data_IF_551894640217
#
_entry.id   IF_551894640217
#
_cell.length_a   1.000
_cell.length_b   1.000
_cell.length_c   1.000
_cell.angle_alpha   90.00
_cell.angle_beta   90.00
_cell.angle_gamma   90.00
#
_symmetry.space_group_name_H-M   'P 1'
#
loop_
_entity.id
_entity.type
_entity.pdbx_description
1 polymer ?
#
# COMPACT_ATOMS: atom_id res chain seq x y z
N UNK A 1 -3.52 17.77 19.84
CA UNK A 1 -3.25 16.64 20.67
C UNK A 1 -2.35 17.60 21.41
N UNK A 2 -2.55 18.25 22.61
CA UNK A 2 -1.71 18.35 23.50
C UNK A 2 -1.31 17.45 24.17
N UNK A 3 -0.18 17.22 24.49
CA UNK A 3 0.40 16.13 25.37
C UNK A 3 0.03 15.59 26.26
N UNK A 4 -0.70 16.01 27.69
CA UNK A 4 -1.78 16.34 28.64
C UNK A 4 -3.01 15.10 28.36
N UNK A 5 -2.51 14.29 27.51
CA UNK A 5 -4.10 13.20 27.54
C UNK A 5 -4.03 11.80 26.48
N UNK A 6 -2.58 12.12 26.51
CA UNK A 6 -2.15 10.67 25.58
C UNK A 6 -2.28 9.28 25.96
N UNK A 7 -1.25 9.45 27.18
CA UNK A 7 -1.40 8.19 28.09
C UNK A 7 -2.53 7.86 28.79
N UNK A 8 -3.38 8.78 29.46
CA UNK A 8 -4.53 8.96 29.73
C UNK A 8 -5.57 7.89 29.00
N UNK A 9 -5.27 7.86 27.72
CA UNK A 9 -6.52 7.22 26.75
C UNK A 9 -6.63 6.21 26.45
N UNK A 10 -4.59 5.65 26.59
CA UNK A 10 -4.32 4.19 26.11
C UNK A 10 -4.78 2.80 27.07
N UNK A 11 -5.00 1.93 26.26
CA UNK A 11 -5.17 0.87 27.04
C UNK A 11 -4.01 0.58 28.27
N UNK A 12 -4.28 0.16 29.30
CA UNK A 12 -3.13 0.03 30.39
C UNK A 12 -1.96 -1.19 29.97
N UNK A 13 -2.74 -2.31 29.11
CA UNK A 13 -2.04 -3.23 28.35
C UNK A 13 -1.15 -2.76 27.14
N UNK A 14 -1.10 -1.98 26.90
CA UNK A 14 -0.28 -1.17 25.59
C UNK A 14 0.72 -0.46 26.53
N UNK A 15 0.48 0.58 27.39
CA UNK A 15 1.48 0.77 28.57
C UNK A 15 2.77 -0.03 29.00
N UNK A 16 2.27 -1.02 29.23
CA UNK A 16 2.99 -2.20 29.69
C UNK A 16 3.88 -3.03 29.08
N UNK A 17 3.32 -3.00 28.14
CA UNK A 17 3.63 -4.30 26.69
C UNK A 17 4.61 -3.35 25.20
N UNK A 18 4.23 -2.38 25.56
CA UNK A 18 4.80 -0.80 24.16
C UNK A 18 6.14 -0.16 24.96
N UNK A 19 7.49 -0.29 24.00
CA UNK A 19 7.81 1.38 24.08
C UNK A 19 7.42 2.25 24.12
N UNK A 20 7.32 3.61 24.73
CA UNK A 20 7.27 4.69 24.50
C UNK A 20 7.20 5.27 23.24
N UNK A 21 8.43 5.09 22.61
CA UNK A 21 8.39 5.52 21.41
C UNK A 21 7.36 4.90 19.96
N UNK A 22 7.35 3.52 20.43
CA UNK A 22 6.52 3.06 19.30
C UNK A 22 5.07 2.98 19.23
N UNK A 23 4.77 3.22 20.78
CA UNK A 23 3.49 3.94 21.17
C UNK A 23 3.36 5.24 20.38
N UNK A 24 4.63 6.37 20.54
CA UNK A 24 4.27 7.36 20.07
C UNK A 24 4.45 7.46 18.19
N UNK A 25 4.95 6.48 17.89
CA UNK A 25 5.07 6.47 16.09
C UNK A 25 3.87 6.05 15.65
N UNK A 26 2.86 4.96 16.80
CA UNK A 26 1.53 4.30 16.24
C UNK A 26 0.50 5.85 16.33
N UNK A 27 0.80 6.61 17.70
CA UNK A 27 -0.35 7.51 17.50
C UNK A 27 -0.11 8.49 16.58
N UNK A 28 1.61 8.93 16.03
CA UNK A 28 1.20 10.06 15.14
C UNK A 28 0.79 9.01 13.54
N UNK A 29 1.50 7.94 13.45
CA UNK A 29 0.56 7.26 12.20
C UNK A 29 -1.13 7.09 12.17
N UNK A 30 -1.73 6.64 13.56
CA UNK A 30 -3.47 6.88 13.62
C UNK A 30 -3.90 7.93 13.08
N UNK A 31 -3.21 9.36 13.88
CA UNK A 31 -3.48 10.61 13.42
C UNK A 31 -3.88 11.23 12.21
N UNK A 32 -2.79 10.67 11.25
CA UNK A 32 -2.67 10.63 9.72
C UNK A 32 -3.68 9.93 9.23
N UNK A 33 -4.28 8.83 9.66
CA UNK A 33 -5.28 7.56 9.01
C UNK A 33 -6.34 8.01 9.20
N UNK A 34 -6.98 9.20 10.11
CA UNK A 34 -7.78 9.54 10.87
C UNK A 34 -7.98 10.81 10.23
N UNK A 35 -7.33 11.41 9.48
CA UNK A 35 -7.45 12.66 8.70
C UNK A 35 -9.07 12.98 8.26
N UNK A 36 -9.71 14.20 8.43
CA UNK A 36 -10.98 14.19 8.14
C UNK A 36 -10.93 14.36 6.51
N UNK A 37 -9.74 15.21 5.98
CA UNK A 37 -9.82 14.82 4.49
C UNK A 37 -9.10 13.69 3.66
N UNK A 38 -9.79 13.20 3.43
CA UNK A 38 -10.09 11.68 2.20
C UNK A 38 -8.93 11.61 1.90
N UNK A 39 -7.98 12.75 1.05
CA UNK A 39 -6.63 12.78 0.11
C UNK A 39 -5.94 12.67 0.80
N UNK A 40 -5.81 12.87 1.67
CA UNK A 40 -4.58 13.33 3.22
C UNK A 40 -4.45 12.21 4.07
N UNK A 41 -5.22 11.17 4.06
CA UNK A 41 -4.94 9.82 4.56
C UNK A 41 -3.87 9.24 4.29
N UNK A 42 -3.21 8.47 4.45
CA UNK A 42 -2.13 7.80 4.11
C UNK A 42 -2.92 6.11 2.98
N UNK A 43 -2.36 5.96 1.96
CA UNK A 43 -2.74 4.57 1.79
C UNK A 43 -2.36 3.34 2.58
N UNK A 44 -3.52 2.03 2.71
CA UNK A 44 -2.72 0.80 3.01
C UNK A 44 -1.59 0.54 3.04
N UNK A 45 -0.58 0.58 1.81
CA UNK A 45 0.72 0.68 1.42
C UNK A 45 1.32 1.04 2.34
N UNK A 46 1.34 2.73 2.58
CA UNK A 46 1.95 3.28 2.99
C UNK A 46 1.69 2.83 4.72
N UNK A 47 0.81 2.52 5.21
CA UNK A 47 0.44 2.42 6.80
C UNK A 47 0.83 1.05 6.87
N UNK A 48 1.23 0.23 5.63
CA UNK A 48 1.81 -1.36 6.13
C UNK A 48 3.53 -1.27 6.36
N UNK A 49 3.85 -0.10 5.48
CA UNK A 49 5.01 -0.54 5.59
C UNK A 49 5.63 0.36 6.57
N UNK A 50 5.10 1.42 7.41
CA UNK A 50 5.32 2.42 8.53
C UNK A 50 5.14 1.23 9.69
N UNK A 51 3.99 0.50 9.74
CA UNK A 51 4.50 -0.41 10.90
C UNK A 51 5.39 -0.93 11.17
N UNK A 52 5.72 -1.79 9.60
CA UNK A 52 6.40 -2.75 9.78
C UNK A 52 8.22 -2.21 10.26
N UNK A 53 8.21 -0.83 9.68
CA UNK A 53 9.39 0.39 10.08
C UNK A 53 9.29 0.31 11.75
N UNK A 54 8.02 0.55 12.12
CA UNK A 54 7.90 0.72 13.99
C UNK A 54 8.10 -0.98 14.80
N UNK A 55 8.02 -1.75 13.74
CA UNK A 55 8.13 -2.92 14.41
C UNK A 55 9.38 -3.19 14.32
N UNK A 56 10.34 -3.06 13.49
CA UNK A 56 11.69 -3.25 13.20
C UNK A 56 12.57 -2.16 13.90
N UNK A 57 11.92 -0.99 14.61
CA UNK A 57 12.96 -0.12 15.28
C UNK A 57 13.16 -0.30 16.62
N UNK A 58 13.36 -1.60 17.22
CA UNK A 58 13.41 -1.97 18.47
C UNK A 58 15.03 -2.74 18.15
N UNK A 59 15.41 -3.64 17.23
CA UNK A 59 16.09 -4.48 16.67
C UNK A 59 17.26 -3.64 16.09
N UNK A 60 17.89 -2.54 16.46
CA UNK A 60 19.15 -2.39 16.00
C UNK A 60 20.58 -3.16 16.00
N UNK A 61 20.62 -3.90 14.76
CA UNK A 61 21.42 -4.63 14.27
C UNK A 61 21.44 -5.38 12.88
N UNK A 62 21.00 -4.98 11.72
CA UNK A 62 22.32 -4.89 11.10
C UNK A 62 22.12 -4.26 9.38
N UNK A 63 23.41 -3.03 9.31
CA UNK A 63 23.09 -2.12 7.89
C UNK A 63 23.14 -3.24 6.97
N UNK A 64 22.28 -2.63 5.73
CA UNK A 64 22.57 -2.56 4.39
C UNK A 64 21.82 -1.85 3.72
N UNK A 65 21.67 -0.44 3.75
CA UNK A 65 21.54 0.17 2.90
C UNK A 65 21.60 -0.27 1.05
N UNK A 66 20.67 -0.85 0.29
CA UNK A 66 21.23 -0.87 -0.85
C UNK A 66 20.39 0.45 -1.70
N UNK A 67 20.54 1.09 -1.56
CA UNK A 67 19.63 2.38 -2.76
C UNK A 67 19.93 1.77 -3.96
N UNK A 68 19.52 0.93 -4.53
CA UNK A 68 19.20 0.39 -6.24
C UNK A 68 18.01 0.94 -6.75
N UNK A 69 17.99 2.03 -7.10
CA UNK A 69 17.20 2.86 -8.38
C UNK A 69 17.97 1.84 -9.44
N UNK A 70 17.18 0.90 -10.18
CA UNK A 70 17.62 0.70 -11.64
C UNK A 70 16.22 0.27 -12.27
N UNK A 71 16.08 1.24 -13.66
CA UNK A 71 14.87 0.67 -14.01
C UNK A 71 15.29 0.24 -15.76
N UNK A 72 15.31 -1.15 -15.82
CA UNK A 72 15.80 -1.47 -17.07
C UNK A 72 14.90 -1.68 -17.64
N UNK A 73 14.30 -0.88 -18.86
CA UNK A 73 13.32 -0.89 -19.70
C UNK A 73 14.66 -0.87 -20.82
N UNK A 74 14.61 -2.18 -21.47
CA UNK A 74 15.05 -2.68 -22.93
C UNK A 74 14.71 -3.69 -23.39
N UNK A 75 13.69 -4.33 -24.19
CA UNK A 75 14.04 -5.06 -25.41
C UNK A 75 12.89 -5.93 -25.70
N UNK A 76 12.02 -4.72 -26.70
CA UNK A 76 11.77 -5.71 -27.99
C UNK A 76 11.93 -4.23 -29.51
N UNK A 77 12.65 -4.62 -29.78
CA UNK A 77 12.99 -4.17 -31.08
C UNK A 77 11.89 -4.02 -32.18
N UNK A 78 11.15 -3.09 -32.56
CA UNK A 78 9.99 -2.86 -33.38
C UNK A 78 10.35 -3.29 -34.84
N UNK A 79 10.14 -3.40 -35.69
CA UNK A 79 9.98 -3.65 -37.11
C UNK A 79 8.75 -3.53 -38.02
N UNK A 80 8.53 -1.69 -37.85
CA UNK A 80 7.60 -1.11 -38.82
C UNK A 80 7.63 -2.40 -40.10
N UNK A 81 6.12 -2.46 -40.47
CA UNK A 81 5.47 -3.17 -41.87
C UNK A 81 4.00 -2.72 -41.91
N UNK A 82 4.09 -1.61 -42.48
CA UNK A 82 2.78 -1.47 -42.99
C UNK A 82 2.04 -2.20 -44.16
N UNK A 83 1.81 -3.09 -43.88
CA UNK A 83 0.84 -3.75 -45.21
C UNK A 83 -0.80 -4.20 -44.79
N UNK A 84 -1.37 -3.24 -45.46
CA UNK A 84 -2.56 -2.94 -45.71
C UNK A 84 -3.39 -4.14 -46.10
N UNK A 85 -4.61 -4.71 -46.27
CA UNK A 85 -5.73 -4.73 -47.02
C UNK A 85 -7.07 -5.55 -46.00
N UNK A 86 -8.07 -5.05 -46.52
CA UNK A 86 -9.48 -4.90 -46.22
C UNK A 86 -10.02 -6.71 -46.19
N UNK A 87 -10.59 -7.11 -45.46
CA UNK A 87 -11.94 -7.83 -45.49
C UNK A 87 -12.84 -7.43 -44.68
N UNK A 88 -14.29 -7.59 -45.05
CA UNK A 88 -15.37 -7.13 -44.51
C UNK A 88 -15.79 -7.99 -43.16
N UNK A 89 -17.25 -7.20 -42.88
CA UNK A 89 -17.66 -7.65 -41.42
C UNK A 89 -18.64 -9.06 -41.81
N UNK A 90 -18.68 -9.67 -40.32
CA UNK A 90 -19.94 -10.13 -40.14
C UNK A 90 -20.24 -9.75 -38.50
N UNK A 91 -21.20 -9.71 -37.89
CA UNK A 91 -21.69 -9.68 -37.06
C UNK A 91 -22.52 -11.01 -36.40
N UNK A 92 -22.11 -11.43 -35.23
CA UNK A 92 -23.42 -12.63 -34.28
C UNK A 92 -23.04 -12.24 -33.00
N UNK A 93 -23.79 -11.62 -32.19
CA UNK A 93 -24.73 -12.15 -31.16
C UNK A 93 -24.26 -13.39 -30.10
N UNK A 94 -23.69 -13.39 -29.08
CA UNK A 94 -24.40 -14.74 -28.28
C UNK A 94 -24.66 -14.41 -27.16
N UNK A 95 -25.64 -15.06 -26.23
CA UNK A 95 -26.51 -14.18 -25.44
C UNK A 95 -25.67 -15.82 -24.32
N UNK A 96 -25.63 -14.67 -23.44
CA UNK A 96 -25.42 -15.71 -22.00
C UNK A 96 -25.97 -16.53 -21.34
N UNK A 97 -25.99 -18.18 -21.10
CA UNK A 97 -27.33 -18.94 -20.12
C UNK A 97 -26.76 -18.77 -18.73
N UNK A 98 -27.19 -18.58 -17.82
CA UNK A 98 -27.45 -19.06 -16.28
C UNK A 98 -27.44 -20.17 -16.01
N UNK A 99 -26.91 -20.89 -15.13
CA UNK A 99 -26.58 -22.14 -14.76
C UNK A 99 -28.20 -22.78 -13.80
N UNK A 100 -28.68 -24.28 -14.26
CA UNK A 100 -29.48 -24.72 -13.31
C UNK A 100 -29.45 -25.18 -12.15
N UNK A 101 -30.34 -25.09 -11.32
CA UNK A 101 -30.61 -25.48 -9.79
C UNK A 101 -31.03 -26.98 -10.22
N UNK A 102 -30.57 -27.85 -9.45
CA UNK A 102 -31.32 -29.25 -9.09
C UNK A 102 -30.72 -30.06 -7.62
#
# INVERSE_FOLDING_TARGET
>A
MNAKSLFDILDPQVMDDGTQEKIIAVVKLAKRCLNLKGQKRPTMKQVAMELERIRASGEANVIKQSDDEDSDIDDTIKPYAMTSCSTRSVITNTSVTLPSDA
#
